data_IF_553671009314
#
_entry.id   IF_553671009314
#
_cell.length_a   1.000
_cell.length_b   1.000
_cell.length_c   1.000
_cell.angle_alpha   90.00
_cell.angle_beta   90.00
_cell.angle_gamma   90.00
#
_symmetry.space_group_name_H-M   'P 1'
#
loop_
_entity.id
_entity.type
_entity.pdbx_description
1 polymer ?
#
# COMPACT_ATOMS: atom_id res chain seq x y z
N UNK A 1 -20.97 -4.17 -17.01
CA UNK A 1 -20.06 -3.17 -15.90
C UNK A 1 -18.57 -3.88 -15.32
N UNK A 2 -18.93 -5.08 -14.25
CA UNK A 2 -18.08 -5.63 -13.68
C UNK A 2 -16.87 -6.51 -14.64
N UNK A 3 -17.00 -6.62 -15.84
CA UNK A 3 -16.03 -7.32 -17.00
C UNK A 3 -15.07 -5.94 -16.88
N UNK A 4 -15.67 -4.97 -17.21
CA UNK A 4 -14.90 -3.54 -18.17
C UNK A 4 -14.03 -3.13 -16.65
N UNK A 5 -14.36 -3.26 -15.67
CA UNK A 5 -13.78 -3.12 -14.50
C UNK A 5 -12.61 -3.84 -14.27
N UNK A 6 -12.87 -5.21 -14.06
CA UNK A 6 -11.73 -6.21 -13.98
C UNK A 6 -10.76 -5.92 -15.43
N UNK A 7 -10.92 -5.85 -15.99
CA UNK A 7 -10.01 -5.80 -17.35
C UNK A 7 -9.12 -4.63 -17.41
N UNK A 8 -10.13 -3.50 -16.58
CA UNK A 8 -9.14 -2.19 -16.25
C UNK A 8 -7.95 -2.48 -15.36
N UNK A 9 -8.46 -3.57 -14.38
CA UNK A 9 -7.82 -3.35 -12.93
C UNK A 9 -6.51 -4.45 -13.39
N UNK A 10 -6.75 -5.43 -13.91
CA UNK A 10 -5.46 -6.28 -14.56
C UNK A 10 -4.71 -5.61 -15.43
N UNK A 11 -5.57 -4.63 -16.57
CA UNK A 11 -3.95 -3.92 -17.09
C UNK A 11 -3.71 -2.83 -16.47
N UNK A 12 -3.89 -2.14 -15.07
CA UNK A 12 -3.10 -1.38 -14.28
C UNK A 12 -2.18 -2.62 -13.46
N UNK A 13 -2.46 -3.48 -12.41
CA UNK A 13 -1.75 -4.41 -12.38
C UNK A 13 -0.96 -4.92 -12.99
N UNK A 14 -0.89 -5.03 -14.14
CA UNK A 14 0.27 -5.57 -15.26
C UNK A 14 1.30 -4.53 -15.84
N UNK A 15 0.68 -3.25 -15.91
CA UNK A 15 1.34 -1.85 -15.89
C UNK A 15 2.47 -1.44 -14.81
N UNK A 16 1.61 -1.90 -13.67
CA UNK A 16 2.22 -1.40 -12.59
C UNK A 16 3.44 -2.32 -11.98
N UNK A 17 3.29 -3.75 -12.19
CA UNK A 17 4.13 -5.00 -12.10
C UNK A 17 5.10 -4.65 -13.18
N UNK A 18 5.14 -4.20 -14.45
CA UNK A 18 6.14 -4.30 -15.22
C UNK A 18 7.04 -2.96 -14.93
N UNK A 19 6.45 -2.05 -14.22
CA UNK A 19 7.18 -1.16 -14.26
C UNK A 19 8.27 -1.29 -12.70
N UNK A 20 7.41 -1.69 -11.83
CA UNK A 20 8.26 -2.24 -10.72
C UNK A 20 9.46 -3.21 -10.80
N UNK A 21 9.22 -4.04 -11.61
CA UNK A 21 10.14 -4.75 -12.02
C UNK A 21 11.24 -4.34 -13.19
N UNK A 22 11.55 -3.30 -13.66
CA UNK A 22 12.14 -2.55 -14.09
C UNK A 22 12.83 -1.79 -13.77
N UNK A 23 12.18 -0.98 -12.28
CA UNK A 23 13.16 -0.16 -11.58
C UNK A 23 13.63 -1.21 -10.57
N UNK A 24 13.30 -2.17 -10.12
CA UNK A 24 13.59 -2.96 -8.79
C UNK A 24 15.18 -3.21 -9.17
N UNK A 25 15.41 -3.66 -10.42
CA UNK A 25 16.63 -4.29 -11.32
C UNK A 25 17.57 -3.19 -11.02
N UNK A 26 17.59 -2.37 -10.51
CA UNK A 26 18.97 -1.31 -10.27
C UNK A 26 18.69 -0.94 -9.06
N UNK A 27 18.25 -1.00 -8.16
CA UNK A 27 17.80 -0.47 -6.71
C UNK A 27 19.01 -1.17 -5.37
N UNK A 28 19.50 -0.69 -5.04
CA UNK A 28 20.98 -0.71 -3.98
C UNK A 28 20.38 -0.54 -2.99
N UNK A 29 19.31 0.49 -2.90
CA UNK A 29 18.99 0.56 -1.24
C UNK A 29 17.27 1.30 -1.39
N UNK A 30 16.51 1.49 -0.70
CA UNK A 30 15.45 1.88 -0.37
C UNK A 30 15.07 2.50 0.80
N UNK A 31 14.77 3.79 1.26
CA UNK A 31 14.80 4.09 2.61
C UNK A 31 13.91 3.49 3.32
N UNK A 32 12.62 2.97 2.59
CA UNK A 32 11.54 2.26 3.49
C UNK A 32 11.29 0.82 2.77
N UNK A 33 11.60 0.17 4.46
CA UNK A 33 11.70 -1.36 4.53
C UNK A 33 10.36 -1.61 3.58
N UNK A 34 10.33 -3.12 2.87
CA UNK A 34 9.06 -3.69 2.53
C UNK A 34 8.18 -4.02 4.22
N UNK A 35 7.34 -3.85 4.00
CA UNK A 35 6.18 -4.34 5.05
C UNK A 35 5.92 -5.70 5.55
N UNK A 36 6.20 -6.09 3.79
CA UNK A 36 5.88 -7.46 3.53
C UNK A 36 7.69 -8.49 4.63
N UNK A 37 8.39 -7.92 4.09
CA UNK A 37 9.33 -8.56 4.97
C UNK A 37 9.35 -8.37 6.17
N UNK A 38 8.95 -6.97 6.71
CA UNK A 38 9.20 -6.56 8.18
C UNK A 38 7.86 -7.38 8.40
N UNK A 39 6.95 -8.21 8.24
CA UNK A 39 5.55 -8.73 9.26
C UNK A 39 6.38 -10.15 9.09
N UNK A 40 7.00 -11.21 7.91
CA UNK A 40 7.67 -11.77 8.13
C UNK A 40 8.47 -12.59 8.83
N UNK A 41 8.99 -11.25 9.41
CA UNK A 41 10.41 -11.22 10.17
C UNK A 41 10.19 -11.28 11.77
N UNK A 42 8.77 -10.90 11.99
CA UNK A 42 8.15 -10.78 12.93
C UNK A 42 7.16 -11.93 13.05
N UNK A 43 7.06 -12.76 12.13
CA UNK A 43 6.38 -14.32 12.34
C UNK A 43 4.95 -13.95 12.04
N UNK A 44 4.21 -12.48 11.90
CA UNK A 44 2.88 -12.50 11.98
C UNK A 44 2.14 -12.81 10.56
N UNK A 45 3.01 -12.76 9.16
CA UNK A 45 2.44 -13.53 7.95
C UNK A 45 3.61 -14.92 7.66
N UNK A 46 2.94 -15.62 6.88
CA UNK A 46 3.35 -16.98 6.13
C UNK A 46 3.40 -16.38 4.43
N UNK A 47 3.79 -17.93 3.97
CA UNK A 47 3.33 -17.80 2.85
C UNK A 47 2.18 -17.94 2.57
N UNK A 48 1.73 -18.74 3.19
CA UNK A 48 -0.23 -19.26 3.31
C UNK A 48 -0.56 -18.28 3.61
N UNK A 49 -1.07 -17.14 3.97
CA UNK A 49 -0.99 -15.84 4.68
C UNK A 49 -1.28 -14.74 3.50
N UNK A 50 -0.10 -14.94 2.58
CA UNK A 50 0.22 -13.99 1.38
C UNK A 50 -0.68 -14.64 -0.05
N UNK A 51 -0.85 -15.58 0.10
CA UNK A 51 -1.50 -16.05 -0.84
C UNK A 51 -2.98 -16.06 -0.88
N UNK A 52 -3.36 -16.52 0.73
CA UNK A 52 -4.90 -15.48 0.75
C UNK A 52 -4.91 -14.02 0.27
N UNK A 53 -3.51 -13.61 0.73
CA UNK A 53 -4.09 -12.06 0.48
C UNK A 53 -4.21 -11.98 -0.78
N UNK A 54 -3.62 -12.15 -1.90
CA UNK A 54 -3.48 -12.12 -3.47
C UNK A 54 -4.63 -12.70 -3.62
N UNK A 55 -5.85 -13.39 -3.01
CA UNK A 55 -7.09 -13.90 -3.76
C UNK A 55 -8.19 -12.97 -3.60
N UNK A 56 -7.79 -12.21 -2.52
CA UNK A 56 -9.10 -11.14 -2.33
C UNK A 56 -8.78 -9.75 -2.83
N UNK A 57 -9.49 -8.89 -3.02
CA UNK A 57 -9.74 -7.47 -3.52
C UNK A 57 -9.33 -7.00 -2.33
N UNK A 58 -8.69 -5.50 -3.15
CA UNK A 58 -8.19 -4.80 -1.87
C UNK A 58 -9.64 -4.37 -1.23
N UNK A 59 -11.13 -4.06 -1.18
CA UNK A 59 -11.81 -3.79 -0.81
C UNK A 59 -12.29 -4.49 0.42
N UNK A 60 -12.21 -6.39 -0.65
CA UNK A 60 -12.41 -7.21 0.74
C UNK A 60 -11.19 -7.30 1.61
N UNK A 61 -10.23 -6.95 1.81
CA UNK A 61 -9.65 -6.92 2.56
C UNK A 61 -9.57 -6.02 3.59
N UNK A 62 -9.44 -5.00 3.10
CA UNK A 62 -10.31 -3.31 4.44
C UNK A 62 -11.52 -3.69 5.33
N UNK A 63 -12.51 -4.45 4.41
CA UNK A 63 -13.70 -4.89 5.02
C UNK A 63 -13.55 -5.93 5.60
N UNK A 64 -12.52 -7.05 5.60
CA UNK A 64 -12.11 -7.75 6.56
C UNK A 64 -11.79 -7.70 7.54
N UNK A 65 -10.75 -6.84 7.66
CA UNK A 65 -10.21 -6.56 8.46
C UNK A 65 -11.06 -5.27 9.56
N UNK A 66 -11.54 -4.23 9.10
CA UNK A 66 -12.42 -3.45 10.16
C UNK A 66 -13.45 -4.36 9.99
N UNK A 67 -14.21 -5.40 9.89
CA UNK A 67 -14.83 -6.33 10.44
C UNK A 67 -14.36 -6.96 11.77
N UNK A 68 -13.00 -7.56 11.67
CA UNK A 68 -12.60 -8.20 12.92
C UNK A 68 -12.42 -7.38 13.97
N UNK A 69 -12.07 -5.92 13.67
CA UNK A 69 -12.11 -4.87 14.44
C UNK A 69 -13.21 -4.80 15.97
N UNK A 70 -13.98 -4.64 14.46
CA UNK A 70 -15.60 -4.50 15.15
C UNK A 70 -15.86 -5.29 16.12
N UNK A 71 -15.38 -6.71 15.35
CA UNK A 71 -15.89 -8.06 16.16
C UNK A 71 -15.26 -7.88 18.00
N UNK A 72 -13.53 -7.36 17.60
CA UNK A 72 -13.05 -7.61 18.80
C UNK A 72 -13.18 -6.69 19.49
N UNK A 73 -13.88 -5.41 19.25
CA UNK A 73 -14.45 -4.46 20.18
C UNK A 73 -15.73 -4.69 20.03
N UNK A 74 -16.57 -5.27 20.48
CA UNK A 74 -17.77 -5.88 20.73
C UNK A 74 -18.77 -5.62 19.73
N UNK A 75 -18.76 -5.14 18.79
CA UNK A 75 -19.27 -4.58 18.12
C UNK A 75 -19.63 -3.16 18.23
N UNK A 76 -18.63 -2.44 18.68
CA UNK A 76 -18.82 -0.78 18.79
C UNK A 76 -17.36 -0.01 18.64
N UNK A 77 -17.02 0.45 17.57
CA UNK A 77 -15.69 1.36 16.92
C UNK A 77 -16.18 2.64 17.39
N UNK A 78 -17.56 3.46 18.10
CA UNK A 78 -17.47 4.81 18.78
C UNK A 78 -16.71 5.35 19.42
N UNK A 79 -16.51 6.90 18.44
CA UNK A 79 -15.62 7.84 18.45
C UNK A 79 -14.27 7.49 17.91
N UNK A 80 -14.40 6.70 17.01
CA UNK A 80 -12.93 6.67 16.32
C UNK A 80 -13.28 7.53 14.74
N UNK A 81 -12.74 8.27 14.50
CA UNK A 81 -13.11 9.22 13.20
C UNK A 81 -12.80 7.77 11.77
N UNK A 82 -13.31 7.19 11.70
CA UNK A 82 -13.22 6.38 10.67
C UNK A 82 -13.20 6.99 9.35
N UNK A 83 -14.30 7.57 8.98
CA UNK A 83 -14.46 8.00 7.51
C UNK A 83 -13.23 8.69 7.51
N UNK A 84 -13.09 10.00 8.18
CA UNK A 84 -11.50 10.55 7.56
C UNK A 84 -9.99 10.28 8.09
N UNK A 85 -10.26 9.60 8.70
CA UNK A 85 -8.84 8.48 9.05
C UNK A 85 -8.60 7.40 8.28
N UNK A 86 -9.76 6.25 7.60
CA UNK A 86 -9.79 5.56 6.72
C UNK A 86 -8.72 5.93 5.31
N UNK A 87 -9.24 6.91 4.95
CA UNK A 87 -8.59 7.26 3.56
C UNK A 87 -7.26 8.23 3.65
N UNK A 88 -7.00 8.68 4.88
CA UNK A 88 -5.17 9.07 5.01
C UNK A 88 -4.12 8.13 5.50
N UNK A 89 -4.90 6.47 6.43
CA UNK A 89 -4.62 5.68 6.58
C UNK A 89 -3.91 4.84 4.89
N UNK A 90 -5.19 4.74 4.40
CA UNK A 90 -4.74 4.07 3.01
C UNK A 90 -3.83 4.88 2.56
N UNK A 91 -3.92 5.98 1.97
CA UNK A 91 -2.96 7.12 0.78
C UNK A 91 -1.45 6.80 1.79
N UNK A 92 -1.08 6.71 3.19
CA UNK A 92 -0.03 6.65 3.88
C UNK A 92 0.70 5.32 3.34
N UNK A 93 -0.11 4.06 3.49
CA UNK A 93 -0.21 3.02 3.12
C UNK A 93 0.27 2.82 1.67
N UNK A 94 0.00 3.35 0.34
CA UNK A 94 0.10 3.61 -0.45
C UNK A 94 1.26 4.51 -1.04
N UNK A 95 1.69 5.46 -0.37
CA UNK A 95 2.93 5.73 -0.67
C UNK A 95 3.93 5.12 0.06
N UNK A 96 3.98 4.08 1.05
CA UNK A 96 4.86 3.58 1.65
C UNK A 96 5.16 2.60 0.44
N UNK A 97 4.15 1.73 -0.14
CA UNK A 97 4.40 0.47 -1.43
C UNK A 97 4.96 0.77 -2.06
N UNK A 98 4.33 2.32 -2.67
CA UNK A 98 5.11 3.11 -4.02
C UNK A 98 6.47 3.59 -3.62
N UNK A 99 6.83 4.09 -2.59
CA UNK A 99 8.38 4.21 -2.20
C UNK A 99 9.57 2.61 -2.29
N UNK A 100 8.53 1.82 -1.94
CA UNK A 100 9.48 0.40 -1.54
C UNK A 100 9.61 -0.31 -2.93
N UNK A 101 8.44 0.01 -3.77
CA UNK A 101 8.65 -0.60 -5.30
C UNK A 101 9.79 0.26 -6.16
N UNK A 102 9.95 1.86 -5.97
CA UNK A 102 9.96 2.78 -6.88
C UNK A 102 11.77 2.83 -6.53
N UNK A 103 12.28 3.18 -7.50
CA UNK A 103 14.14 3.59 -6.91
C UNK A 103 13.95 4.71 -6.68
N UNK A 104 13.63 5.79 -7.45
CA UNK A 104 13.40 7.27 -7.19
C UNK A 104 12.15 7.72 -6.80
N UNK A 105 11.95 8.94 -6.81
CA UNK A 105 11.29 9.70 -6.32
C UNK A 105 10.34 10.40 -7.34
N UNK A 106 10.87 10.45 -8.40
CA UNK A 106 10.31 11.04 -9.78
C UNK A 106 9.32 9.73 -10.24
N UNK A 107 10.32 8.23 -10.46
CA UNK A 107 9.01 7.26 -10.84
C UNK A 107 7.92 7.14 -9.65
N UNK A 108 8.47 6.77 -8.27
CA UNK A 108 7.33 6.98 -7.13
C UNK A 108 5.81 7.95 -7.76
N UNK A 109 6.45 9.33 -7.88
CA UNK A 109 5.24 10.17 -8.42
C UNK A 109 4.83 9.94 -9.94
N UNK A 110 5.09 9.22 -10.72
CA UNK A 110 4.97 9.02 -12.00
C UNK A 110 3.77 7.81 -11.69
N UNK A 111 4.25 6.99 -10.88
CA UNK A 111 3.38 5.62 -10.56
C UNK A 111 2.26 6.46 -9.83
N UNK A 112 1.95 7.53 -8.83
CA UNK A 112 1.34 7.81 -8.90
C UNK A 112 -0.07 8.13 -9.43
N UNK A 113 0.41 9.05 -10.72
CA UNK A 113 0.04 9.81 -11.49
C UNK A 113 -0.12 11.00 -10.86
N UNK A 114 0.88 11.96 -10.29
CA UNK A 114 0.68 12.92 -9.41
C UNK A 114 2.93 13.95 -10.14
N UNK A 115 2.59 15.40 -9.27
CA UNK A 115 4.00 15.66 -9.69
C UNK A 115 4.88 15.45 -8.24
N UNK A 116 5.98 15.60 -8.74
CA UNK A 116 7.20 15.20 -8.09
C UNK A 116 6.76 16.34 -6.74
N UNK A 117 6.82 17.74 -6.90
CA UNK A 117 6.74 18.23 -5.92
C UNK A 117 5.49 17.86 -4.74
N UNK A 118 4.71 17.62 -5.48
CA UNK A 118 3.08 16.75 -4.47
C UNK A 118 3.22 15.67 -3.94
N UNK A 119 4.04 14.83 -4.62
CA UNK A 119 5.06 13.90 -3.85
C UNK A 119 5.33 14.13 -2.82
N UNK A 120 6.75 14.90 -2.88
CA UNK A 120 7.27 15.19 -1.76
C UNK A 120 6.77 15.94 -0.93
N UNK A 121 5.49 16.71 -0.74
CA UNK A 121 4.54 16.92 0.16
C UNK A 121 3.93 16.10 0.84
N UNK A 122 3.63 15.44 0.04
CA UNK A 122 2.94 14.11 0.90
C UNK A 122 3.60 13.10 1.32
N UNK A 123 5.08 12.87 1.12
CA UNK A 123 5.89 12.03 1.88
C UNK A 123 6.01 13.33 3.48
N UNK A 124 6.29 14.39 3.46
CA UNK A 124 6.69 15.09 4.61
C UNK A 124 5.56 15.25 5.55
N UNK A 125 4.32 15.38 4.78
CA UNK A 125 3.22 14.91 5.67
C UNK A 125 2.57 13.72 6.23
N UNK A 126 3.48 12.94 5.68
CA UNK A 126 3.58 11.39 6.27
C UNK A 126 4.20 11.11 7.13
N UNK A 127 5.45 11.98 6.67
CA UNK A 127 6.77 11.53 7.46
C UNK A 127 7.41 10.49 7.21
N UNK A 128 7.38 9.54 5.95
CA UNK A 128 7.77 8.63 5.75
C UNK A 128 9.17 8.52 5.75
N UNK A 129 9.69 9.39 5.44
CA UNK A 129 11.09 9.14 4.70
C UNK A 129 12.31 9.63 6.01
N UNK A 130 11.62 9.83 7.11
CA UNK A 130 11.94 10.43 8.83
C UNK A 130 12.56 9.15 9.24
N UNK A 131 12.09 8.35 9.50
CA UNK A 131 12.14 6.84 10.03
C UNK A 131 13.49 6.25 10.06
N UNK A 132 14.08 7.25 8.71
CA UNK A 132 15.28 6.28 8.51
C UNK A 132 16.63 6.07 8.80
N UNK A 133 16.99 7.70 9.69
CA UNK A 133 17.66 8.22 10.35
C UNK A 133 18.51 7.64 11.80
#
# INVERSE_FOLDING_TARGET
>A
YMLDSLKILNELKMSWQKKVNKIKTNSTTNPVESTIKNLQSENKINDNFLNCLNQLTLEELIACKLELATKAAGGMLFGLPLWNAIPEITKEALLKATITACKTQSDAAAFLGITKTRFFQLVNKYDINKNKE
#
